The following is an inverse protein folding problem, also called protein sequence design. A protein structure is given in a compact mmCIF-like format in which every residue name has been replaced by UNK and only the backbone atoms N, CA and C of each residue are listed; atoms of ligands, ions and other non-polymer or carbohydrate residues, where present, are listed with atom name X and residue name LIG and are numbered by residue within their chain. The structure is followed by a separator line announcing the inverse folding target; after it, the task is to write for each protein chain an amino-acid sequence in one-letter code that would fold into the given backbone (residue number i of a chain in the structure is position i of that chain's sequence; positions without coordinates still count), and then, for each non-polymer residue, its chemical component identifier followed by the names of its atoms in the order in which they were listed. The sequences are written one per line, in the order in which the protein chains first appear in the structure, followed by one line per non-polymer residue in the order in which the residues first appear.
data_IF_503199962751
#
_entry.id   IF_503199962751
#
_cell.length_a   1.000
_cell.length_b   1.000
_cell.length_c   1.000
_cell.angle_alpha   90.00
_cell.angle_beta   90.00
_cell.angle_gamma   90.00
#
_symmetry.space_group_name_H-M   'P 1'
#
loop_
_entity.id
_entity.type
_entity.pdbx_description
1 polymer ?
#
# COMPACT_ATOMS: atom_id res chain seq x y z
N UNK A 1 -4.12 10.57 -14.61
CA UNK A 1 -3.62 10.95 -13.24
C UNK A 1 -3.34 9.47 -12.42
N UNK A 2 -2.32 8.80 -12.63
CA UNK A 2 -1.88 7.70 -11.92
C UNK A 2 -2.32 7.76 -10.30
N UNK A 3 -3.34 6.60 -10.53
CA UNK A 3 -3.51 6.14 -8.87
C UNK A 3 -2.71 5.60 -8.18
N UNK A 4 -1.57 6.89 -7.55
CA UNK A 4 -0.95 7.00 -6.94
C UNK A 4 -0.95 6.20 -5.12
N UNK A 5 -2.08 5.66 -4.71
CA UNK A 5 -2.69 5.82 -3.89
C UNK A 5 -3.88 4.79 -4.14
N UNK A 6 -4.14 3.93 -4.66
CA UNK A 6 -4.89 2.83 -4.85
C UNK A 6 -4.79 1.72 -3.57
N UNK A 7 -5.75 1.52 -2.57
CA UNK A 7 -6.09 1.34 -1.32
C UNK A 7 -6.36 -0.57 -2.00
N UNK A 8 -5.97 -1.15 -1.10
CA UNK A 8 -6.29 -3.22 -1.46
C UNK A 8 -7.52 -3.03 -0.68
N UNK A 9 -8.59 -4.20 -1.05
CA UNK A 9 -9.11 -5.24 -0.43
C UNK A 9 -8.86 -6.41 -0.84
N UNK A 10 -9.65 -7.32 0.21
CA UNK A 10 -9.45 -8.87 -0.09
C UNK A 10 -9.39 -9.85 -1.59
N UNK A 11 -10.55 -8.83 -2.21
CA UNK A 11 -10.45 -9.48 -3.36
C UNK A 11 -9.69 -9.37 -4.79
N UNK A 12 -8.57 -8.21 -4.28
CA UNK A 12 -7.48 -7.98 -5.06
C UNK A 12 -5.93 -8.77 -4.61
N UNK A 13 -5.99 -9.52 -3.84
CA UNK A 13 -5.30 -10.58 -3.35
C UNK A 13 -5.51 -12.06 -4.54
N UNK A 14 -4.49 -12.68 -4.64
CA UNK A 14 -4.24 -13.84 -5.87
C UNK A 14 -3.44 -14.58 -5.00
N UNK A 15 -3.97 -15.90 -4.74
CA UNK A 15 -3.39 -17.41 -4.25
C UNK A 15 -2.04 -17.78 -4.85
N UNK A 16 -0.76 -17.73 -4.39
CA UNK A 16 -0.02 -18.42 -4.94
C UNK A 16 0.39 -19.83 -4.27
N UNK A 17 0.11 -20.36 -4.86
CA UNK A 17 0.38 -22.27 -4.41
C UNK A 17 1.74 -22.36 -4.04
N UNK A 18 2.86 -21.85 -4.86
CA UNK A 18 4.31 -21.97 -4.26
C UNK A 18 5.03 -21.50 -3.22
N UNK A 19 4.10 -20.37 -2.63
CA UNK A 19 4.83 -19.86 -2.07
C UNK A 19 3.61 -20.14 -0.63
N UNK A 20 2.45 -20.77 -0.94
CA UNK A 20 1.66 -20.77 0.39
C UNK A 20 0.80 -19.02 0.79
N UNK A 21 0.98 -18.47 -0.07
CA UNK A 21 0.98 -17.24 0.61
C UNK A 21 -0.16 -16.56 -0.40
N UNK A 22 -0.77 -15.45 -0.23
CA UNK A 22 -1.48 -14.44 -0.83
C UNK A 22 -0.82 -13.29 -1.42
N UNK A 23 -0.60 -12.65 -2.77
CA UNK A 23 -0.24 -11.64 -3.31
C UNK A 23 -1.11 -10.73 -3.95
N UNK A 24 -0.76 -9.18 -3.64
CA UNK A 24 -1.71 -8.39 -4.46
C UNK A 24 -1.37 -8.71 -5.65
N UNK A 25 -2.62 -8.26 -6.23
CA UNK A 25 -2.45 -8.62 -8.02
C UNK A 25 -2.32 -7.38 -8.65
N UNK A 26 -1.99 -6.39 -8.27
CA UNK A 26 -1.87 -4.96 -8.95
C UNK A 26 -0.48 -3.99 -8.27
N UNK A 27 0.02 -4.58 -6.95
CA UNK A 27 1.27 -4.35 -6.63
C UNK A 27 2.64 -5.26 -6.19
N UNK A 28 3.21 -5.40 -6.50
CA UNK A 28 4.48 -6.72 -6.55
C UNK A 28 5.74 -5.93 -5.76
N UNK A 29 5.46 -4.79 -5.30
CA UNK A 29 6.50 -3.96 -4.69
C UNK A 29 6.67 -4.87 -2.99
N UNK A 30 7.79 -4.72 -2.19
CA UNK A 30 8.71 -5.63 -1.17
C UNK A 30 8.02 -4.36 -0.42
N UNK A 31 6.84 -3.88 -0.08
CA UNK A 31 6.16 -3.59 0.88
C UNK A 31 5.20 -4.31 1.53
N UNK A 32 4.90 -3.52 3.03
CA UNK A 32 4.15 -4.68 4.11
C UNK A 32 2.46 -4.65 3.67
N UNK A 33 1.87 -6.28 3.74
CA UNK A 33 0.38 -6.27 2.95
C UNK A 33 0.59 -6.96 1.67
N UNK A 34 1.68 -7.12 0.89
CA UNK A 34 1.72 -6.78 -0.39
C UNK A 34 1.76 -8.67 -0.43
N UNK A 35 2.68 -9.38 0.46
CA UNK A 35 1.91 -10.77 0.71
C UNK A 35 2.00 -10.99 1.89
N UNK A 36 0.93 -11.82 2.14
CA UNK A 36 0.58 -12.23 3.71
C UNK A 36 -0.13 -13.91 3.55
N UNK A 37 -0.68 -14.00 4.99
CA UNK A 37 -1.05 -15.43 4.99
C UNK A 37 -2.88 -15.35 4.81
N UNK A 38 -2.96 -14.01 5.32
CA UNK A 38 -4.67 -13.54 5.21
C UNK A 38 -5.24 -12.22 4.32
N UNK A 39 -5.44 -12.77 3.27
CA UNK A 39 -5.98 -11.44 2.57
C UNK A 39 -6.68 -9.54 3.58
N UNK A 40 -7.53 -10.37 4.12
CA UNK A 40 -7.94 -9.32 5.36
C UNK A 40 -6.94 -8.90 5.99
N UNK A 41 -6.03 -9.31 6.18
CA UNK A 41 -5.12 -8.81 7.64
C UNK A 41 -4.15 -8.15 6.42
N UNK A 42 -3.78 -8.63 5.42
CA UNK A 42 -2.59 -8.20 4.15
C UNK A 42 -3.60 -6.91 4.01
N UNK A 43 -4.28 -6.82 3.36
CA UNK A 43 -5.13 -5.22 2.96
C UNK A 43 -5.06 -4.10 4.15
N UNK A 44 -5.37 -4.87 5.26
CA UNK A 44 -5.53 -3.97 6.28
C UNK A 44 -3.78 -2.70 6.60
N UNK A 45 -2.79 -3.85 7.00
CA UNK A 45 -1.72 -3.59 6.85
C UNK A 45 -1.08 -2.78 5.02
N UNK A 46 -1.72 -3.14 4.31
CA UNK A 46 -1.02 -2.56 2.87
C UNK A 46 -1.64 -1.22 2.93
N UNK A 47 -3.06 -0.41 3.37
CA UNK A 47 -3.68 -0.05 3.44
C UNK A 47 -3.10 0.89 5.22
N UNK A 48 -2.74 0.64 5.54
CA UNK A 48 -1.89 1.78 6.73
C UNK A 48 -1.10 1.93 6.44
N UNK A 49 -0.04 1.34 5.80
CA UNK A 49 1.45 1.76 5.26
C UNK A 49 0.98 2.85 4.14
N UNK A 50 -0.11 2.53 3.45
CA UNK A 50 -0.07 3.63 1.90
C UNK A 50 -0.76 5.03 3.19
N UNK A 51 -1.62 5.01 4.21
CA UNK A 51 -2.11 6.37 4.95
C UNK A 51 -1.24 7.14 5.08
N UNK A 52 0.16 6.20 5.85
CA UNK A 52 1.11 6.57 6.60
C UNK A 52 2.32 7.78 5.21
N UNK A 53 2.10 6.59 4.08
CA UNK A 53 3.14 7.39 3.10
C UNK A 53 2.63 9.00 2.63
N UNK A 54 1.16 9.34 2.21
CA UNK A 54 0.61 9.74 1.78
C UNK A 54 0.73 11.22 3.01
N UNK A 55 0.71 10.44 4.51
CA UNK A 55 0.62 11.93 5.61
C UNK A 55 2.24 12.56 5.82
N UNK A 56 3.35 11.46 4.97
CA UNK A 56 4.82 11.94 4.92
C UNK A 56 5.07 12.69 3.13
N UNK A 57 4.16 12.54 2.59
CA UNK A 57 3.81 13.73 1.03
C UNK A 57 3.62 14.64 1.08
N UNK A 58 1.98 14.46 2.15
CA UNK A 58 1.67 15.80 2.14
C UNK A 58 2.27 16.90 2.97
N UNK A 59 3.16 16.59 4.42
CA UNK A 59 4.05 17.16 5.05
C UNK A 59 5.09 18.01 4.18
N UNK A 60 5.92 17.45 3.22
CA UNK A 60 6.61 18.08 2.36
C UNK A 60 6.11 18.73 1.22
N UNK A 61 4.68 18.90 1.23
CA UNK A 61 4.62 19.71 -0.19
C UNK A 61 4.13 21.21 1.00
N UNK A 62 4.62 21.42 2.22
CA UNK A 62 3.89 22.81 3.23
C UNK A 62 5.04 23.41 3.46
N UNK A 63 6.91 23.02 2.96
CA UNK A 63 8.19 23.96 3.28
C UNK A 63 8.73 24.71 2.08
N UNK A 64 7.31 24.98 0.74
CA UNK A 64 8.09 26.08 0.16
C UNK A 64 7.35 27.40 -0.08
N UNK A 65 7.20 28.01 1.01
CA UNK A 65 6.57 29.15 1.24
C UNK A 65 6.94 29.59 2.43
N UNK A 66 8.35 30.22 2.73
CA UNK A 66 8.21 31.05 3.20
C UNK A 66 9.34 32.21 3.31
N UNK A 67 8.87 32.73 2.47
CA UNK A 67 9.73 34.23 2.08
C UNK A 67 9.10 34.77 3.16
N UNK A 68 10.04 35.50 3.83
CA UNK A 68 10.16 36.07 4.31
C UNK A 68 11.59 36.96 4.55
#
# INVERSE_FOLDING_TARGET
MSQLFRLASPEDYEYIEELNLWELSFDKRPVQGVRCEDPVIGAEKYNQGREKFKALASRHKNTGNRTD
#
